data_IF_752421772133
#
_entry.id   IF_752421772133
#
_cell.length_a   1.000
_cell.length_b   1.000
_cell.length_c   1.000
_cell.angle_alpha   90.00
_cell.angle_beta   90.00
_cell.angle_gamma   90.00
#
_symmetry.space_group_name_H-M   'P 1'
#
loop_
_entity.id
_entity.type
_entity.pdbx_description
1 polymer ?
#
# COMPACT_ATOMS: atom_id res chain seq x y z
N UNK A 1 90.82 64.03 -15.46
CA UNK A 1 89.35 64.08 -15.65
C UNK A 1 88.80 62.57 -15.99
N UNK A 2 88.74 62.49 -14.78
CA UNK A 2 88.20 60.82 -14.20
C UNK A 2 86.45 60.94 -14.57
N UNK A 3 86.27 59.59 -15.08
CA UNK A 3 84.91 59.41 -15.80
C UNK A 3 84.59 58.10 -14.92
N UNK A 4 83.77 58.66 -13.96
CA UNK A 4 82.96 57.47 -13.01
C UNK A 4 82.02 56.46 -13.80
N UNK A 5 82.25 55.24 -14.18
CA UNK A 5 81.32 53.64 -14.53
C UNK A 5 80.38 54.21 -13.44
N UNK A 6 78.91 54.10 -13.34
CA UNK A 6 77.58 53.93 -12.23
C UNK A 6 77.41 52.26 -13.14
N UNK A 7 77.40 51.02 -12.12
CA UNK A 7 77.06 49.99 -12.18
C UNK A 7 75.61 49.65 -11.85
N UNK A 8 74.79 49.63 -13.02
CA UNK A 8 73.12 50.13 -12.39
C UNK A 8 72.88 48.24 -12.03
N UNK A 9 72.85 47.85 -11.14
CA UNK A 9 72.74 46.47 -11.05
C UNK A 9 70.75 46.14 -10.84
N UNK A 10 69.92 45.57 -12.12
CA UNK A 10 68.85 45.43 -11.95
C UNK A 10 68.26 44.03 -11.14
N UNK A 11 67.42 44.23 -10.19
CA UNK A 11 67.11 43.32 -9.52
C UNK A 11 66.08 42.17 -10.07
N UNK A 12 66.91 40.65 -10.59
CA UNK A 12 65.65 40.21 -11.50
C UNK A 12 64.38 39.66 -10.21
N UNK A 13 63.31 40.84 -10.48
CA UNK A 13 61.82 39.84 -10.08
C UNK A 13 62.02 38.03 -10.52
N UNK A 14 61.85 37.55 -9.15
CA UNK A 14 61.52 36.38 -9.64
C UNK A 14 59.78 36.29 -10.08
N UNK A 15 59.83 36.04 -11.21
CA UNK A 15 57.98 35.39 -11.09
C UNK A 15 57.95 34.12 -10.95
N UNK A 16 57.36 34.31 -9.73
CA UNK A 16 56.40 33.29 -8.80
C UNK A 16 55.32 32.97 -9.57
N UNK A 17 55.26 31.83 -9.85
CA UNK A 17 54.53 31.16 -10.83
C UNK A 17 53.06 31.22 -10.48
N UNK A 18 51.94 31.46 -11.64
CA UNK A 18 50.57 31.02 -11.71
C UNK A 18 50.11 29.64 -11.00
N UNK A 19 50.45 28.80 -10.44
CA UNK A 19 49.46 27.74 -10.08
C UNK A 19 48.21 28.03 -10.44
N UNK A 20 48.22 27.34 -11.77
CA UNK A 20 46.98 27.49 -12.38
C UNK A 20 45.83 26.46 -11.79
N UNK A 21 44.78 27.15 -10.48
CA UNK A 21 43.76 26.86 -10.39
C UNK A 21 43.32 26.15 -11.37
N UNK A 22 42.99 25.15 -11.22
CA UNK A 22 42.16 24.36 -12.40
C UNK A 22 40.72 24.99 -12.37
N UNK A 23 40.42 25.61 -13.39
CA UNK A 23 39.34 26.02 -13.45
C UNK A 23 37.83 25.43 -13.11
N UNK A 24 37.00 25.46 -12.00
CA UNK A 24 35.83 24.90 -11.54
C UNK A 24 34.89 24.34 -13.10
N UNK A 25 34.95 22.81 -12.52
CA UNK A 25 34.02 22.31 -14.25
C UNK A 25 32.59 22.99 -13.79
N UNK A 26 31.90 23.07 -15.15
CA UNK A 26 30.21 24.00 -14.90
C UNK A 26 29.13 23.19 -14.67
N UNK A 27 28.46 22.80 -14.42
CA UNK A 27 27.02 22.02 -14.11
C UNK A 27 26.03 22.70 -13.55
N UNK A 28 25.32 21.65 -13.33
CA UNK A 28 23.74 22.35 -12.74
C UNK A 28 23.27 21.43 -12.41
N UNK A 29 22.06 21.97 -11.13
CA UNK A 29 20.85 20.59 -10.43
C UNK A 29 20.03 20.10 -11.58
N UNK A 30 19.76 18.65 -11.99
CA UNK A 30 18.87 17.90 -12.74
C UNK A 30 18.10 17.74 -11.72
N UNK A 31 16.82 17.30 -12.19
CA UNK A 31 15.45 16.63 -11.33
C UNK A 31 14.95 15.17 -12.45
N UNK A 32 14.86 14.00 -11.56
CA UNK A 32 14.17 13.35 -12.88
C UNK A 32 13.23 13.16 -12.07
N UNK A 33 11.49 13.71 -12.77
CA UNK A 33 10.11 13.99 -12.39
C UNK A 33 9.81 12.53 -12.28
N UNK A 34 8.78 12.44 -11.93
CA UNK A 34 7.63 11.33 -11.68
C UNK A 34 6.13 12.28 -11.82
N UNK A 35 5.84 11.49 -12.98
CA UNK A 35 4.49 11.72 -13.75
C UNK A 35 3.17 11.17 -13.01
N UNK A 36 2.75 11.57 -11.89
CA UNK A 36 1.47 10.85 -11.19
C UNK A 36 0.12 10.99 -12.20
N UNK A 37 -0.55 9.51 -12.10
CA UNK A 37 -1.36 9.09 -13.48
C UNK A 37 -2.83 9.04 -12.74
N UNK A 38 -3.64 8.97 -12.94
CA UNK A 38 -4.79 8.40 -12.51
C UNK A 38 -4.83 7.20 -13.09
N UNK A 39 -4.96 6.11 -12.08
CA UNK A 39 -5.01 4.36 -13.03
C UNK A 39 -6.50 4.28 -13.84
N UNK A 40 -7.66 4.84 -13.26
CA UNK A 40 -8.76 5.42 -14.15
C UNK A 40 -9.15 6.59 -14.33
N UNK A 41 -10.26 6.42 -15.54
CA UNK A 41 -10.51 8.02 -15.68
C UNK A 41 -11.76 8.37 -14.70
N UNK A 42 -11.98 9.40 -14.92
CA UNK A 42 -12.85 10.49 -14.21
C UNK A 42 -13.10 11.76 -14.13
N UNK A 43 -13.50 12.60 -13.81
CA UNK A 43 -13.78 13.95 -13.18
C UNK A 43 -12.84 14.56 -12.22
N UNK A 44 -12.39 15.37 -12.18
CA UNK A 44 -11.38 16.04 -10.99
C UNK A 44 -12.31 16.96 -10.24
N UNK A 45 -12.43 16.30 -8.67
CA UNK A 45 -13.28 17.13 -7.91
C UNK A 45 -12.63 18.22 -7.19
N UNK A 46 -11.40 17.77 -6.53
CA UNK A 46 -10.46 18.60 -5.62
C UNK A 46 -8.85 18.30 -5.95
N UNK A 47 -7.91 19.49 -6.23
CA UNK A 47 -6.67 19.43 -6.55
C UNK A 47 -6.38 19.71 -5.08
N UNK A 48 -6.05 18.79 -3.76
CA UNK A 48 -5.34 19.12 -2.61
C UNK A 48 -3.62 19.91 -2.92
N UNK A 49 -3.27 19.27 -3.81
CA UNK A 49 -1.76 19.87 -3.89
C UNK A 49 -1.79 20.41 -5.56
N UNK A 50 -0.73 22.01 -5.37
CA UNK A 50 -0.31 22.90 -5.95
C UNK A 50 0.83 23.05 -6.25
N UNK A 51 1.18 23.78 -7.58
CA UNK A 51 2.00 23.76 -8.05
C UNK A 51 3.20 24.56 -7.11
N UNK A 52 4.61 24.31 -7.01
CA UNK A 52 5.44 24.53 -5.65
C UNK A 52 4.85 24.11 -4.51
N UNK A 53 3.97 23.31 -3.84
CA UNK A 53 3.84 22.87 -2.65
C UNK A 53 4.60 21.43 -2.70
N UNK A 54 5.12 21.47 -1.43
CA UNK A 54 5.68 20.30 -0.68
C UNK A 54 4.80 19.22 0.07
N UNK A 55 4.95 17.77 -0.54
CA UNK A 55 3.94 16.78 -0.62
C UNK A 55 4.94 15.43 -0.04
N UNK A 56 4.16 15.11 1.10
CA UNK A 56 4.77 13.90 1.59
C UNK A 56 4.28 12.65 1.12
N UNK A 57 5.20 11.62 0.70
CA UNK A 57 4.20 10.15 0.50
C UNK A 57 3.21 9.90 1.31
N UNK A 58 2.88 9.40 0.37
CA UNK A 58 0.81 9.04 0.49
C UNK A 58 -0.25 10.31 0.61
N UNK A 59 0.61 11.51 0.75
CA UNK A 59 -0.37 12.52 0.69
C UNK A 59 -1.01 12.85 -0.27
N UNK A 60 -2.54 13.26 -0.06
CA UNK A 60 -3.54 13.50 -1.64
C UNK A 60 -3.02 14.49 -2.15
N UNK A 61 -3.04 14.06 -3.70
CA UNK A 61 -2.71 15.38 -4.83
C UNK A 61 -3.73 15.77 -5.54
N UNK A 62 -4.83 14.57 -5.89
CA UNK A 62 -5.74 14.85 -6.22
C UNK A 62 -7.22 13.99 -5.85
N UNK A 63 -8.47 14.31 -6.07
CA UNK A 63 -9.19 13.29 -6.32
C UNK A 63 -10.36 13.35 -7.32
N UNK A 64 -10.54 12.04 -7.51
CA UNK A 64 -11.96 12.04 -8.73
C UNK A 64 -13.04 11.66 -8.10
N UNK A 65 -13.98 11.83 -8.96
CA UNK A 65 -15.21 11.97 -8.94
C UNK A 65 -15.58 10.37 -8.21
N UNK A 66 -15.73 9.73 -7.04
CA UNK A 66 -16.24 8.99 -6.21
C UNK A 66 -17.39 8.05 -5.85
N UNK A 67 -18.33 9.08 -6.75
CA UNK A 67 -19.85 8.15 -6.41
C UNK A 67 -20.41 7.21 -6.81
N UNK A 68 -19.89 6.82 -7.26
CA UNK A 68 -20.25 5.30 -7.95
C UNK A 68 -19.54 4.12 -7.08
N UNK A 69 -17.92 4.74 -6.95
CA UNK A 69 -17.43 3.55 -6.16
C UNK A 69 -17.93 3.43 -4.82
N UNK A 70 -18.62 4.77 -4.15
CA UNK A 70 -19.15 4.52 -2.82
C UNK A 70 -20.48 3.81 -2.42
N UNK A 71 -21.57 3.75 -3.72
CA UNK A 71 -22.28 3.23 -3.79
C UNK A 71 -21.94 1.34 -4.42
N UNK A 72 -21.09 1.29 -5.36
CA UNK A 72 -20.43 0.12 -5.12
C UNK A 72 -20.07 -0.65 -3.82
N UNK A 73 -19.16 0.35 -3.34
CA UNK A 73 -18.53 -0.61 -1.97
C UNK A 73 -19.80 -0.52 -0.84
N UNK A 74 -21.00 0.48 -0.54
CA UNK A 74 -21.78 -0.07 0.09
C UNK A 74 -22.51 -1.11 -0.60
N UNK A 75 -22.97 -1.31 -1.69
CA UNK A 75 -23.52 -2.50 -2.20
C UNK A 75 -22.88 -3.81 -1.89
N UNK A 76 -21.67 -3.66 -2.22
CA UNK A 76 -20.75 -5.11 -1.66
C UNK A 76 -20.80 -5.33 -0.09
N UNK A 77 -20.84 -4.31 0.60
CA UNK A 77 -21.26 -4.85 1.78
C UNK A 77 -22.40 -4.83 2.64
N UNK A 78 -23.55 -4.67 1.75
CA UNK A 78 -24.65 -5.33 2.64
C UNK A 78 -25.00 -6.28 1.83
N UNK A 79 -24.21 -6.84 0.46
CA UNK A 79 -24.31 -8.59 0.16
C UNK A 79 -23.49 -9.28 0.88
N UNK A 80 -22.24 -8.44 1.59
CA UNK A 80 -21.25 -9.85 2.76
C UNK A 80 -22.10 -9.22 4.04
N UNK A 81 -23.13 -8.79 4.92
CA UNK A 81 -23.49 -8.80 5.89
C UNK A 81 -24.93 -9.28 5.23
N UNK A 82 -25.69 -9.89 4.36
CA UNK A 82 -26.32 -10.63 3.49
C UNK A 82 -25.83 -12.27 4.20
N UNK A 83 -24.59 -12.58 3.48
CA UNK A 83 -24.15 -14.17 3.46
C UNK A 83 -23.82 -14.12 5.00
N UNK A 84 -22.93 -13.01 5.64
CA UNK A 84 -22.99 -13.41 7.34
C UNK A 84 -24.05 -13.80 8.28
N UNK A 85 -25.41 -12.87 7.69
CA UNK A 85 -26.37 -13.88 8.39
C UNK A 85 -27.16 -14.85 8.59
N UNK A 86 -26.80 -14.93 6.67
CA UNK A 86 -27.18 -16.75 6.16
C UNK A 86 -26.19 -17.97 6.81
N UNK A 87 -25.00 -17.22 7.23
CA UNK A 87 -24.05 -18.10 7.87
C UNK A 87 -24.52 -18.50 9.26
N UNK A 88 -24.81 -17.08 9.76
CA UNK A 88 -25.43 -17.52 10.95
C UNK A 88 -26.09 -18.14 11.48
N UNK A 89 -27.61 -17.70 10.57
CA UNK A 89 -28.65 -18.84 10.68
C UNK A 89 -28.54 -20.45 10.54
N UNK A 90 -27.27 -20.48 9.27
CA UNK A 90 -27.27 -22.27 9.51
C UNK A 90 -26.37 -22.85 10.35
N UNK A 91 -25.70 -21.73 11.47
CA UNK A 91 -24.72 -22.34 12.79
C UNK A 91 -25.66 -22.27 13.86
N UNK A 92 -26.64 -21.70 13.76
CA UNK A 92 -27.93 -21.91 14.84
C UNK A 92 -28.60 -23.31 14.63
N UNK A 93 -29.36 -23.59 15.13
CA UNK A 93 -30.50 -24.67 15.74
C UNK A 93 -31.60 -24.12 14.94
N UNK A 94 -33.02 -25.07 15.20
CA UNK A 94 -34.20 -24.07 15.60
C UNK A 94 -34.59 -22.66 16.50
N UNK A 95 -35.16 -21.56 15.64
CA UNK A 95 -35.28 -21.26 17.11
C UNK A 95 -35.75 -21.49 18.38
N UNK A 96 -35.41 -20.84 19.63
CA UNK A 96 -35.78 -20.71 21.06
C UNK A 96 -36.67 -21.34 21.19
N UNK A 97 -37.97 -20.80 20.47
CA UNK A 97 -39.09 -20.86 20.97
C UNK A 97 -39.62 -22.35 20.62
N UNK A 98 -39.30 -22.72 18.99
CA UNK A 98 -39.71 -23.96 18.95
C UNK A 98 -38.64 -24.85 19.54
N UNK A 99 -37.40 -25.18 19.85
CA UNK A 99 -37.11 -26.21 20.97
C UNK A 99 -37.72 -25.84 22.25
N UNK A 100 -38.25 -24.48 22.43
CA UNK A 100 -39.35 -24.87 23.76
C UNK A 100 -40.20 -25.80 23.39
N UNK A 101 -41.08 -25.84 22.69
CA UNK A 101 -41.89 -26.59 22.18
C UNK A 101 -41.78 -28.40 22.24
N UNK A 102 -40.74 -28.43 21.73
CA UNK A 102 -40.19 -29.76 22.21
C UNK A 102 -39.65 -30.41 23.02
N UNK A 103 -38.90 -29.31 23.79
CA UNK A 103 -39.11 -29.82 25.10
C UNK A 103 -39.62 -30.24 25.96
N UNK A 104 -40.90 -29.57 26.06
CA UNK A 104 -42.79 -29.32 26.68
C UNK A 104 -43.35 -30.70 26.38
N UNK A 105 -43.29 -31.64 25.00
CA UNK A 105 -43.12 -32.42 24.45
C UNK A 105 -42.85 -33.67 25.21
N UNK A 106 -41.22 -33.54 25.53
CA UNK A 106 -40.36 -34.61 25.55
C UNK A 106 -40.74 -34.42 27.23
N UNK A 107 -41.09 -33.39 27.97
CA UNK A 107 -41.25 -33.76 29.38
C UNK A 107 -42.72 -34.50 29.76
N UNK A 108 -44.19 -34.05 28.83
CA UNK A 108 -45.16 -34.82 28.50
C UNK A 108 -44.63 -36.43 28.71
N UNK A 109 -44.34 -36.59 27.42
CA UNK A 109 -43.92 -37.65 26.84
C UNK A 109 -43.19 -38.98 28.44
N UNK A 110 -42.07 -37.73 28.73
CA UNK A 110 -41.74 -38.51 29.79
C UNK A 110 -42.25 -38.97 31.11
N UNK A 111 -43.64 -38.04 31.27
CA UNK A 111 -44.62 -38.27 32.54
C UNK A 111 -45.23 -39.58 32.15
N UNK A 112 -46.37 -39.70 30.96
CA UNK A 112 -46.42 -40.74 30.23
C UNK A 112 -45.62 -42.12 30.51
N UNK A 113 -44.74 -42.14 30.19
CA UNK A 113 -43.16 -43.05 30.66
C UNK A 113 -43.16 -43.31 31.82
N UNK A 114 -43.80 -42.42 32.65
CA UNK A 114 -43.26 -42.61 34.48
C UNK A 114 -44.41 -43.12 34.98
N UNK A 115 -46.26 -43.11 34.88
CA UNK A 115 -47.09 -43.57 34.99
C UNK A 115 -47.17 -44.99 34.63
N UNK A 116 -46.98 -45.56 32.98
CA UNK A 116 -47.16 -46.17 32.53
C UNK A 116 -45.96 -47.63 33.58
N UNK A 117 -44.82 -46.94 33.71
CA UNK A 117 -43.34 -47.91 34.33
C UNK A 117 -43.92 -48.24 35.50
N UNK A 118 -44.96 -47.08 36.36
CA UNK A 118 -45.55 -47.61 37.75
C UNK A 118 -46.59 -48.34 37.67
N UNK A 119 -47.43 -48.30 36.89
CA UNK A 119 -48.71 -49.34 36.45
C UNK A 119 -47.60 -50.66 36.23
N UNK A 120 -47.03 -50.81 35.37
CA UNK A 120 -46.66 -51.65 35.07
C UNK A 120 -45.51 -52.83 36.16
N UNK A 121 -45.39 -52.16 37.13
CA UNK A 121 -44.07 -52.24 38.17
C UNK A 121 -45.34 -53.23 39.19
N UNK A 122 -46.53 -52.66 39.38
CA UNK A 122 -47.64 -52.35 40.21
C UNK A 122 -48.07 -53.93 39.81
N UNK A 123 -48.41 -53.88 38.33
CA UNK A 123 -49.17 -55.63 38.13
C UNK A 123 -48.50 -56.38 38.49
N UNK A 124 -46.74 -56.03 37.94
CA UNK A 124 -45.67 -57.64 38.14
C UNK A 124 -45.95 -57.81 39.57
N UNK A 125 -45.85 -57.02 40.54
CA UNK A 125 -45.98 -57.43 41.93
C UNK A 125 -47.25 -57.80 42.04
N UNK A 126 -48.34 -57.43 42.06
CA UNK A 126 -49.81 -58.45 42.04
C UNK A 126 -49.85 -59.93 41.35
N UNK A 127 -49.17 -59.40 40.07
CA UNK A 127 -49.08 -61.19 39.68
C UNK A 127 -47.83 -62.07 40.53
N UNK A 128 -46.88 -61.85 40.75
CA UNK A 128 -46.32 -62.08 42.15
C UNK A 128 -47.03 -62.84 43.32
N UNK A 129 -47.62 -62.11 43.59
CA UNK A 129 -49.08 -62.65 44.91
C UNK A 129 -50.09 -63.33 44.18
N UNK A 130 -50.27 -63.53 42.89
CA UNK A 130 -50.99 -64.22 42.61
C UNK A 130 -52.74 -63.69 42.53
N UNK A 131 -52.70 -62.19 42.43
CA UNK A 131 -54.18 -61.46 42.64
C UNK A 131 -54.52 -61.38 40.89
N UNK A 132 -53.27 -61.23 39.96
CA UNK A 132 -53.74 -60.95 38.51
C UNK A 132 -53.30 -62.36 37.68
N UNK A 133 -53.94 -62.20 36.51
CA UNK A 133 -53.11 -62.83 35.63
C UNK A 133 -52.13 -61.99 34.36
N UNK A 134 -51.28 -63.35 34.19
CA UNK A 134 -50.37 -63.25 32.81
C UNK A 134 -50.66 -61.90 31.93
N UNK A 135 -51.84 -62.16 31.48
CA UNK A 135 -51.86 -61.16 30.18
C UNK A 135 -52.62 -59.26 31.10
N UNK A 136 -52.89 -59.31 32.22
CA UNK A 136 -52.74 -58.11 32.45
C UNK A 136 -51.58 -57.39 32.68
N UNK A 137 -50.52 -57.93 32.90
CA UNK A 137 -48.81 -57.48 33.01
C UNK A 137 -48.31 -57.38 31.62
N UNK A 138 -48.89 -58.26 31.17
CA UNK A 138 -47.97 -58.29 29.41
C UNK A 138 -48.48 -57.10 28.50
N UNK A 139 -50.30 -56.46 28.69
CA UNK A 139 -50.54 -55.34 28.38
C UNK A 139 -49.81 -54.33 29.13
N UNK A 140 -49.96 -54.01 30.13
CA UNK A 140 -48.83 -53.14 30.90
C UNK A 140 -47.75 -52.71 30.50
N UNK A 141 -46.67 -53.60 30.33
CA UNK A 141 -45.60 -53.63 29.62
C UNK A 141 -45.54 -53.21 28.59
N UNK A 142 -46.68 -53.21 27.57
CA UNK A 142 -47.06 -53.01 26.47
C UNK A 142 -47.40 -51.64 26.29
N UNK A 143 -47.96 -51.01 27.14
CA UNK A 143 -48.19 -49.32 27.36
C UNK A 143 -46.79 -49.03 27.67
N UNK A 144 -46.20 -49.00 28.74
CA UNK A 144 -44.35 -49.11 29.30
C UNK A 144 -43.54 -48.96 27.74
N UNK A 145 -44.10 -49.91 27.46
CA UNK A 145 -42.58 -49.92 25.97
C UNK A 145 -43.25 -48.85 25.17
N UNK A 146 -44.34 -48.96 24.88
CA UNK A 146 -45.10 -47.56 24.04
C UNK A 146 -44.73 -46.64 24.18
N UNK A 147 -44.98 -46.40 25.73
CA UNK A 147 -44.92 -44.94 26.67
C UNK A 147 -42.90 -44.65 26.25
N UNK A 148 -42.32 -45.38 26.63
CA UNK A 148 -40.62 -45.77 25.92
C UNK A 148 -40.27 -45.23 24.56
N UNK A 149 -40.73 -45.49 23.54
CA UNK A 149 -40.61 -45.44 22.09
C UNK A 149 -41.49 -44.10 21.95
N UNK A 150 -42.03 -43.60 22.69
CA UNK A 150 -42.89 -42.14 22.10
C UNK A 150 -41.61 -41.01 22.74
N UNK A 151 -40.97 -41.45 24.33
CA UNK A 151 -39.98 -40.37 24.90
C UNK A 151 -39.32 -40.63 24.25
N UNK A 152 -38.39 -41.40 23.34
CA UNK A 152 -37.30 -41.64 22.88
C UNK A 152 -37.02 -41.17 21.72
N UNK A 153 -38.52 -40.81 20.61
CA UNK A 153 -38.84 -40.41 19.50
C UNK A 153 -39.10 -38.27 20.11
N UNK A 154 -39.41 -38.68 20.79
CA UNK A 154 -39.38 -36.72 21.11
C UNK A 154 -38.03 -35.93 21.95
N UNK A 155 -37.41 -37.11 22.37
CA UNK A 155 -36.03 -36.96 22.62
C UNK A 155 -35.30 -36.66 21.55
N UNK A 156 -35.23 -37.55 20.57
CA UNK A 156 -34.48 -37.32 19.41
C UNK A 156 -34.72 -36.39 18.22
N UNK A 157 -36.18 -35.74 18.79
CA UNK A 157 -36.40 -34.65 17.94
C UNK A 157 -36.17 -33.85 18.51
N UNK A 158 -36.35 -32.93 19.58
CA UNK A 158 -35.32 -32.51 20.42
C UNK A 158 -33.91 -32.24 20.22
N UNK A 159 -33.54 -33.41 20.23
CA UNK A 159 -31.47 -33.39 20.04
C UNK A 159 -31.83 -32.64 18.36
N UNK A 160 -32.37 -33.42 17.29
CA UNK A 160 -32.42 -32.11 16.17
C UNK A 160 -32.46 -31.48 15.78
N UNK A 161 -33.43 -30.79 16.31
CA UNK A 161 -33.82 -29.16 16.60
C UNK A 161 -32.93 -28.23 17.03
N UNK A 162 -32.04 -28.85 18.00
CA UNK A 162 -30.67 -27.97 18.11
C UNK A 162 -29.59 -28.18 17.37
N UNK A 163 -29.40 -28.73 16.69
CA UNK A 163 -28.32 -29.44 15.76
C UNK A 163 -28.33 -27.86 14.77
N UNK A 164 -26.98 -27.50 14.44
CA UNK A 164 -26.77 -26.90 13.31
C UNK A 164 -26.92 -27.79 12.30
N UNK A 165 -27.24 -26.73 11.21
CA UNK A 165 -27.07 -27.17 9.72
C UNK A 165 -25.94 -28.12 9.61
N UNK A 166 -26.25 -29.05 7.97
CA UNK A 166 -25.15 -29.63 8.26
C UNK A 166 -23.69 -28.98 7.77
N UNK A 167 -22.75 -29.56 7.93
CA UNK A 167 -21.00 -29.11 8.07
C UNK A 167 -20.58 -29.05 6.53
N UNK A 168 -21.36 -29.34 5.23
CA UNK A 168 -21.46 -29.37 4.41
C UNK A 168 -21.63 -27.97 3.78
N UNK A 169 -23.20 -27.50 4.29
CA UNK A 169 -23.83 -26.30 4.02
C UNK A 169 -22.95 -24.79 4.96
N UNK A 170 -22.76 -25.23 6.01
CA UNK A 170 -22.00 -24.41 6.60
C UNK A 170 -20.73 -23.85 6.09
N UNK A 171 -19.88 -25.22 5.78
CA UNK A 171 -18.81 -24.67 4.81
C UNK A 171 -19.02 -23.79 3.38
N UNK A 172 -19.95 -24.65 2.44
CA UNK A 172 -20.69 -23.56 1.91
C UNK A 172 -20.87 -22.41 1.45
N UNK A 173 -21.65 -21.45 2.86
CA UNK A 173 -21.83 -20.50 3.44
C UNK A 173 -20.72 -20.12 3.49
N UNK A 174 -19.58 -20.52 4.13
CA UNK A 174 -18.51 -19.50 4.81
C UNK A 174 -17.63 -19.82 3.55
N UNK A 175 -17.56 -20.27 2.72
CA UNK A 175 -16.99 -19.98 1.04
C UNK A 175 -17.69 -18.77 0.37
N UNK A 176 -19.07 -18.81 0.73
CA UNK A 176 -19.58 -17.38 0.17
C UNK A 176 -19.70 -16.31 0.93
N UNK A 177 -19.34 -16.47 2.09
CA UNK A 177 -19.03 -15.27 3.11
C UNK A 177 -17.51 -14.39 2.43
N UNK A 178 -16.62 -15.56 2.10
CA UNK A 178 -15.31 -15.38 1.90
C UNK A 178 -15.29 -14.32 0.13
N UNK A 179 -15.88 -14.90 -0.67
CA UNK A 179 -16.62 -14.83 -2.02
C UNK A 179 -17.18 -12.84 -1.86
N UNK A 180 -17.93 -12.97 -0.93
CA UNK A 180 -18.46 -11.61 -0.27
C UNK A 180 -17.48 -10.13 -0.32
N UNK A 181 -16.66 -11.28 0.64
CA UNK A 181 -15.32 -10.29 1.19
C UNK A 181 -14.35 -9.49 0.55
N UNK A 182 -13.80 -10.33 -0.57
CA UNK A 182 -13.33 -10.17 -1.71
C UNK A 182 -13.81 -9.50 -2.32
N UNK A 183 -15.40 -9.40 -3.06
CA UNK A 183 -15.92 -8.39 -3.75
C UNK A 183 -16.14 -6.88 -3.33
N UNK A 184 -15.96 -6.60 -2.05
CA UNK A 184 -15.94 -5.66 -0.75
C UNK A 184 -14.62 -5.42 -0.61
N UNK A 185 -13.68 -6.24 -0.61
CA UNK A 185 -12.06 -5.27 -0.88
C UNK A 185 -11.77 -5.40 -2.35
N UNK A 186 -11.92 -5.63 -3.24
CA UNK A 186 -11.93 -5.24 -4.96
C UNK A 186 -12.90 -4.15 -4.74
N UNK A 187 -14.23 -3.74 -4.69
CA UNK A 187 -14.59 -2.41 -4.44
C UNK A 187 -14.48 -1.48 -3.75
N UNK A 188 -13.33 -1.79 -2.60
CA UNK A 188 -13.09 -0.72 -1.70
C UNK A 188 -11.85 -0.30 -2.37
N UNK A 189 -10.93 -1.46 -3.33
CA UNK A 189 -10.05 -1.32 -4.13
C UNK A 189 -9.96 0.25 -4.84
N UNK A 190 -11.13 -0.43 -5.88
CA UNK A 190 -11.41 0.37 -6.80
C UNK A 190 -11.87 2.40 -6.36
N UNK A 191 -12.43 2.44 -4.92
CA UNK A 191 -13.08 3.83 -4.46
C UNK A 191 -11.60 4.21 -3.72
N UNK A 192 -10.24 3.77 -3.19
CA UNK A 192 -9.05 4.30 -2.94
C UNK A 192 -8.24 4.55 -4.49
N UNK A 193 -8.65 4.14 -5.35
CA UNK A 193 -7.75 4.54 -6.45
C UNK A 193 -8.59 6.15 -7.06
N UNK A 194 -9.82 6.46 -6.25
CA UNK A 194 -10.15 8.00 -6.90
C UNK A 194 -9.69 9.04 -6.18
N UNK A 195 -8.59 8.67 -4.94
CA UNK A 195 -7.77 9.38 -4.25
C UNK A 195 -6.21 8.96 -4.94
N UNK A 196 -5.85 9.87 -5.45
CA UNK A 196 -4.45 9.88 -5.97
C UNK A 196 -3.11 10.73 -4.91
N UNK A 197 -2.37 9.79 -4.56
CA UNK A 197 -1.57 9.79 -3.31
C UNK A 197 0.03 10.47 -3.84
N UNK A 198 0.81 10.90 -3.63
CA UNK A 198 1.87 11.29 -3.80
C UNK A 198 2.76 9.85 -3.50
N UNK A 199 3.63 8.98 -4.44
CA UNK A 199 4.57 8.31 -4.43
C UNK A 199 5.78 7.98 -3.12
N UNK A 200 5.77 9.33 -2.86
CA UNK A 200 7.56 10.19 -2.49
C UNK A 200 7.28 11.22 -1.87
N UNK A 201 8.01 11.50 -1.11
CA UNK A 201 8.23 12.94 -0.23
C UNK A 201 8.52 13.97 -1.72
N UNK A 202 8.23 15.06 -2.08
CA UNK A 202 8.79 16.13 -3.25
C UNK A 202 8.19 17.11 -3.03
N UNK A 203 8.49 17.95 -4.30
CA UNK A 203 7.67 19.04 -4.50
C UNK A 203 7.22 19.00 -5.83
N UNK A 204 6.04 19.36 -5.62
CA UNK A 204 5.14 19.41 -6.82
C UNK A 204 5.49 20.59 -7.97
N UNK A 205 5.57 19.98 -8.70
CA UNK A 205 6.64 21.38 -10.18
C UNK A 205 5.22 21.78 -11.14
N UNK A 206 4.39 20.47 -11.56
CA UNK A 206 3.33 21.12 -12.00
C UNK A 206 2.40 20.36 -12.11
N UNK A 207 0.78 21.11 -12.52
CA UNK A 207 -0.68 20.17 -12.27
C UNK A 207 -1.00 20.93 -13.34
N UNK A 208 -2.09 19.83 -14.23
CA UNK A 208 -1.99 19.43 -15.59
C UNK A 208 -3.62 19.67 -15.81
N UNK A 209 -4.00 19.43 -14.63
CA UNK A 209 -5.80 19.54 -14.45
C UNK A 209 -5.87 20.32 -13.82
N UNK A 210 -7.12 21.05 -14.19
CA UNK A 210 -8.43 21.81 -12.75
C UNK A 210 -8.96 21.32 -12.53
N UNK A 211 -10.21 21.64 -11.39
CA UNK A 211 -10.98 20.90 -10.39
C UNK A 211 -12.46 21.43 -11.96
N UNK A 212 -12.83 19.85 -11.79
CA UNK A 212 -14.30 20.19 -13.35
C UNK A 212 -13.74 19.53 -14.44
N UNK A 213 -12.38 19.18 -14.61
CA UNK A 213 -11.76 19.02 -15.81
C UNK A 213 -11.87 17.17 -15.74
N UNK A 214 -12.24 16.54 -16.99
CA UNK A 214 -11.87 14.80 -17.01
C UNK A 214 -10.98 14.22 -17.56
N UNK A 215 -10.36 13.42 -16.73
CA UNK A 215 -8.96 13.22 -17.03
C UNK A 215 -9.33 11.51 -17.61
N UNK A 216 -8.69 11.16 -18.31
CA UNK A 216 -8.22 9.73 -19.05
C UNK A 216 -7.21 8.71 -18.34
N UNK A 217 -7.67 7.62 -18.19
CA UNK A 217 -6.86 6.42 -17.15
C UNK A 217 -5.57 6.95 -18.02
N UNK A 218 -4.37 6.63 -17.23
CA UNK A 218 -3.02 7.08 -17.52
C UNK A 218 -2.45 8.25 -18.15
N UNK A 219 -3.10 9.29 -17.76
CA UNK A 219 -2.83 10.67 -18.28
C UNK A 219 -2.28 11.40 -16.93
N UNK A 220 -0.98 11.74 -17.05
CA UNK A 220 -0.16 12.38 -15.84
C UNK A 220 -1.20 13.87 -15.72
N UNK A 221 -1.28 13.50 -14.17
CA UNK A 221 -2.33 14.67 -13.76
C UNK A 221 -1.13 15.72 -12.69
N UNK A 222 -0.35 15.38 -11.99
CA UNK A 222 0.85 16.47 -11.42
C UNK A 222 2.00 15.60 -11.94
N UNK A 223 3.34 16.51 -12.46
CA UNK A 223 4.73 16.41 -12.39
C UNK A 223 5.27 16.45 -10.80
N UNK A 224 5.73 15.51 -10.51
CA UNK A 224 6.49 15.53 -9.16
C UNK A 224 8.05 15.37 -9.08
N UNK A 225 8.84 15.86 -8.27
CA UNK A 225 10.09 16.01 -8.26
C UNK A 225 10.29 15.50 -6.62
N UNK A 226 10.13 14.20 -6.63
CA UNK A 226 11.11 13.23 -5.18
C UNK A 226 12.11 13.83 -4.79
N UNK A 227 12.82 14.09 -3.79
CA UNK A 227 13.77 14.97 -2.83
C UNK A 227 14.67 13.86 -3.09
N UNK A 228 14.82 12.82 -3.36
CA UNK A 228 15.40 11.62 -3.71
C UNK A 228 16.16 11.68 -5.32
N UNK A 229 15.18 12.24 -6.30
CA UNK A 229 15.76 12.33 -7.53
C UNK A 229 16.38 13.67 -7.95
N UNK A 230 16.86 14.44 -7.31
CA UNK A 230 17.22 15.64 -7.73
C UNK A 230 18.84 15.30 -7.79
N UNK A 231 19.58 15.56 -8.34
CA UNK A 231 21.04 15.13 -8.36
C UNK A 231 21.43 16.41 -9.42
N UNK A 232 23.15 16.60 -9.33
CA UNK A 232 24.07 17.33 -9.96
C UNK A 232 25.04 16.94 -10.66
N UNK A 233 24.24 17.74 -12.07
CA UNK A 233 25.00 16.91 -13.05
C UNK A 233 25.79 18.06 -13.47
N UNK A 234 27.69 17.60 -14.28
CA UNK A 234 28.47 18.41 -14.87
C UNK A 234 29.06 17.51 -15.89
N UNK A 235 30.29 17.60 -16.30
CA UNK A 235 30.66 17.72 -17.93
C UNK A 235 31.94 17.99 -17.27
N UNK A 236 33.04 16.28 -17.43
CA UNK A 236 33.90 16.15 -16.78
C UNK A 236 34.93 15.65 -18.30
N UNK A 237 35.94 17.11 -18.93
CA UNK A 237 37.07 16.65 -20.20
C UNK A 237 37.35 15.39 -20.07
N UNK A 238 37.90 14.76 -20.70
CA UNK A 238 38.50 13.34 -20.60
C UNK A 238 39.56 13.01 -20.11
N UNK A 239 40.51 14.39 -19.76
CA UNK A 239 41.99 14.38 -19.10
C UNK A 239 41.51 14.23 -18.10
N UNK A 240 40.51 14.83 -17.46
CA UNK A 240 40.31 14.62 -15.95
C UNK A 240 39.31 13.30 -15.64
N UNK A 241 39.14 12.45 -16.25
CA UNK A 241 38.11 11.45 -16.42
C UNK A 241 38.91 10.72 -15.10
N UNK A 242 40.06 10.34 -14.92
CA UNK A 242 40.57 9.54 -13.93
C UNK A 242 40.49 10.08 -12.62
N UNK A 243 40.33 11.10 -12.42
CA UNK A 243 40.23 11.47 -10.66
C UNK A 243 38.55 11.47 -10.79
N UNK A 244 37.83 10.79 -11.49
CA UNK A 244 36.58 10.39 -11.56
C UNK A 244 35.90 9.10 -11.43
N UNK A 245 35.17 8.60 -9.82
CA UNK A 245 34.61 7.86 -10.24
C UNK A 245 33.18 7.47 -9.24
N UNK A 246 32.35 6.65 -9.34
CA UNK A 246 31.36 6.29 -8.42
C UNK A 246 31.93 6.37 -7.08
N UNK A 247 31.42 7.19 -6.22
CA UNK A 247 31.56 6.92 -4.67
C UNK A 247 32.38 8.36 -4.30
N UNK A 248 32.97 8.64 -5.07
CA UNK A 248 33.95 10.07 -5.09
C UNK A 248 33.15 11.89 -4.48
N UNK A 249 33.72 11.86 -3.91
CA UNK A 249 32.79 13.24 -3.12
C UNK A 249 33.99 14.20 -4.02
N UNK A 250 32.56 15.24 -4.55
CA UNK A 250 32.78 16.55 -5.07
C UNK A 250 32.25 17.67 -4.20
N UNK A 251 33.28 18.81 -4.07
CA UNK A 251 32.55 19.98 -3.96
C UNK A 251 31.64 20.74 -4.61
N UNK A 252 30.65 21.13 -3.98
CA UNK A 252 29.81 22.47 -4.96
C UNK A 252 29.39 23.60 -4.42
N UNK A 253 29.76 24.54 -5.53
CA UNK A 253 29.29 25.93 -5.25
C UNK A 253 28.60 26.36 -6.28
N UNK A 254 27.77 27.49 -5.51
CA UNK A 254 27.19 28.53 -6.41
C UNK A 254 27.32 29.99 -5.87
N UNK A 255 26.54 30.65 -6.79
CA UNK A 255 27.07 32.52 -6.13
C UNK A 255 25.29 32.57 -5.13
N UNK A 256 26.06 32.97 -3.83
CA UNK A 256 25.24 33.00 -3.08
C UNK A 256 24.51 31.70 -2.51
N UNK A 257 25.69 30.73 -2.53
CA UNK A 257 25.36 29.32 -1.86
C UNK A 257 26.32 29.44 -0.43
N UNK A 258 25.68 28.39 0.26
CA UNK A 258 26.78 28.58 1.91
C UNK A 258 27.95 26.90 1.29
N UNK A 259 28.92 27.72 1.92
CA UNK A 259 30.35 27.38 1.67
C UNK A 259 30.55 26.02 2.36
N UNK A 260 31.23 24.84 1.67
CA UNK A 260 31.49 23.55 2.10
C UNK A 260 30.22 22.44 1.41
N UNK A 261 29.30 22.91 0.69
CA UNK A 261 28.58 21.58 -0.26
C UNK A 261 28.81 20.32 -0.58
N UNK A 262 28.71 19.49 -0.85
CA UNK A 262 29.42 18.36 -1.11
C UNK A 262 28.25 17.49 -2.30
N UNK A 263 28.57 16.90 -3.38
CA UNK A 263 28.29 15.72 -3.71
C UNK A 263 28.88 14.52 -3.87
N UNK A 264 27.96 13.44 -4.04
CA UNK A 264 28.84 11.70 -4.24
C UNK A 264 28.36 11.55 -5.39
N UNK A 265 29.30 11.19 -6.41
CA UNK A 265 29.46 10.55 -7.47
C UNK A 265 28.89 9.49 -7.71
N UNK A 266 27.69 9.42 -8.36
CA UNK A 266 26.58 7.93 -8.66
C UNK A 266 26.66 7.01 -9.85
N UNK A 267 27.11 8.54 -10.86
CA UNK A 267 27.26 7.66 -12.19
C UNK A 267 28.15 8.51 -13.37
N UNK A 268 28.98 8.29 -14.04
CA UNK A 268 29.75 8.53 -15.09
C UNK A 268 29.77 8.07 -16.50
N UNK A 269 29.36 8.25 -16.99
CA UNK A 269 28.70 8.23 -18.47
C UNK A 269 29.84 7.62 -19.59
N UNK A 270 29.63 6.44 -20.19
CA UNK A 270 30.38 5.72 -20.81
C UNK A 270 30.66 5.83 -21.88
N UNK A 271 29.57 7.05 -22.47
CA UNK A 271 29.84 7.33 -23.47
C UNK A 271 30.11 9.00 -23.44
N UNK A 272 31.30 9.52 -24.19
CA UNK A 272 31.57 10.86 -24.69
C UNK A 272 30.51 11.54 -25.19
N UNK A 273 29.55 12.99 -24.60
CA UNK A 273 28.40 14.28 -25.07
C UNK A 273 29.65 14.88 -25.78
N UNK A 274 29.44 15.93 -26.96
CA UNK A 274 29.55 17.36 -27.28
C UNK A 274 29.08 18.47 -26.79
N UNK A 275 29.96 19.07 -25.94
CA UNK A 275 29.00 20.33 -25.26
C UNK A 275 28.55 21.39 -26.51
N UNK A 276 27.53 21.13 -26.68
CA UNK A 276 26.86 22.54 -27.36
C UNK A 276 27.30 23.71 -27.17
N UNK A 277 27.51 24.68 -27.48
CA UNK A 277 27.01 24.80 -29.86
C UNK A 277 28.06 24.60 -29.90
N UNK A 278 28.06 23.62 -31.41
CA UNK A 278 27.92 24.27 -32.51
C UNK A 278 29.03 25.46 -33.29
N UNK A 279 30.43 25.12 -33.57
CA UNK A 279 31.08 25.57 -34.79
C UNK A 279 31.77 24.97 -34.98
N UNK A 280 32.15 23.92 -36.42
CA UNK A 280 33.50 23.24 -36.61
C UNK A 280 34.30 24.07 -37.12
N UNK A 281 35.56 23.64 -35.87
CA UNK A 281 36.53 24.15 -35.84
C UNK A 281 38.24 23.51 -35.23
N UNK A 282 39.48 23.08 -35.80
CA UNK A 282 39.95 22.41 -35.38
C UNK A 282 39.98 22.33 -33.59
N UNK A 283 39.92 22.93 -33.16
CA UNK A 283 39.82 23.01 -31.37
C UNK A 283 38.63 22.57 -30.85
N UNK A 284 37.54 21.94 -31.56
CA UNK A 284 36.68 21.42 -31.48
C UNK A 284 36.80 19.88 -30.73
N UNK A 285 38.21 19.12 -30.57
CA UNK A 285 38.76 17.82 -30.24
C UNK A 285 38.78 18.07 -28.62
N UNK A 286 39.22 19.09 -28.25
CA UNK A 286 39.29 19.08 -26.76
C UNK A 286 38.12 19.48 -26.07
N UNK A 287 36.66 19.29 -26.54
CA UNK A 287 35.21 19.49 -26.05
C UNK A 287 34.46 17.88 -25.85
N UNK A 288 35.62 17.00 -25.71
CA UNK A 288 34.58 15.74 -25.76
C UNK A 288 34.50 15.64 -23.70
N UNK A 289 33.36 15.71 -23.43
CA UNK A 289 32.97 15.80 -22.00
C UNK A 289 32.27 14.45 -21.75
N UNK A 290 32.71 14.00 -20.40
CA UNK A 290 31.59 12.93 -19.97
C UNK A 290 30.71 13.17 -18.58
N UNK A 291 29.60 13.23 -19.04
CA UNK A 291 28.61 13.53 -18.46
C UNK A 291 28.59 12.59 -16.53
N UNK A 292 28.52 13.21 -15.48
CA UNK A 292 28.81 12.97 -14.23
C UNK A 292 27.53 13.20 -13.76
N UNK A 293 26.86 12.55 -12.94
CA UNK A 293 25.86 12.62 -12.15
C UNK A 293 26.02 12.19 -10.77
N UNK A 294 25.89 13.11 -9.47
CA UNK A 294 26.27 12.99 -8.35
C UNK A 294 25.13 13.40 -7.85
N UNK A 295 24.51 12.81 -6.50
CA UNK A 295 24.06 13.10 -5.75
C UNK A 295 24.42 13.65 -4.45
N UNK A 296 23.61 14.75 -4.59
CA UNK A 296 23.92 16.32 -3.42
C UNK A 296 23.64 15.95 -2.31
N UNK A 297 24.39 16.22 -1.08
CA UNK A 297 24.25 15.66 0.27
C UNK A 297 24.42 17.06 1.16
N UNK A 298 23.33 17.04 2.19
CA UNK A 298 23.24 18.26 3.07
C UNK A 298 22.54 19.05 2.79
N UNK A 299 22.98 20.18 2.85
CA UNK A 299 22.72 21.85 2.15
C UNK A 299 22.08 21.26 0.79
N UNK A 300 23.45 20.87 0.30
CA UNK A 300 23.16 20.56 -1.50
C UNK A 300 21.90 20.44 -2.19
N UNK A 301 21.48 18.97 -1.11
CA UNK A 301 19.87 18.52 -1.47
C UNK A 301 18.48 20.07 -1.65
N UNK A 302 18.90 21.10 -1.00
CA UNK A 302 17.80 21.78 -1.26
C UNK A 302 18.07 22.97 -2.67
N UNK A 303 18.94 22.95 -3.41
CA UNK A 303 19.34 23.22 -4.49
C UNK A 303 18.00 23.69 -5.11
N UNK A 304 17.87 24.34 -5.92
CA UNK A 304 16.73 24.25 -7.30
C UNK A 304 17.16 23.85 -8.27
N UNK A 305 15.94 22.77 -9.11
CA UNK A 305 16.76 22.67 -10.36
C UNK A 305 16.72 23.31 -11.26
N UNK A 306 18.03 23.41 -12.36
CA UNK A 306 17.93 24.16 -13.17
C UNK A 306 19.52 25.28 -12.62
N UNK A 307 19.16 25.29 -11.64
CA UNK A 307 20.45 26.20 -10.91
C UNK A 307 21.82 25.65 -11.23
N UNK A 308 22.46 26.68 -11.64
CA UNK A 308 23.91 26.65 -12.27
C UNK A 308 24.79 26.49 -11.06
N UNK A 309 26.16 25.33 -11.10
CA UNK A 309 27.10 24.87 -9.91
C UNK A 309 28.19 24.99 -10.50
N UNK A 310 29.61 25.19 -9.62
CA UNK A 310 30.86 25.12 -9.85
C UNK A 310 31.18 23.93 -8.92
N UNK A 311 31.41 22.99 -9.69
CA UNK A 311 31.98 22.05 -9.37
C UNK A 311 33.68 21.76 -8.86
N UNK A 312 34.15 21.44 -8.12
CA UNK A 312 35.89 21.11 -7.78
C UNK A 312 35.85 19.86 -7.38
N UNK A 313 36.43 18.74 -8.20
CA UNK A 313 36.92 17.95 -7.99
C UNK A 313 37.93 17.72 -6.64
N UNK A 314 37.72 16.77 -5.75
CA UNK A 314 38.45 16.54 -4.11
C UNK A 314 39.49 16.15 -4.99
N UNK A 315 40.84 16.39 -4.19
CA UNK A 315 42.19 16.03 -4.59
C UNK A 315 42.77 15.10 -4.26
#
# INVERSE_FOLDING_TARGET
>A
MNVRVLAVTIPLALLAGCMGSDAPLQGYVDGTYVYVSAEAGGRVVERAATAGTRVKAGGVLFALDDADQKQQVAGADARLAQAEAQLANLQTGQRPEEVAVLASNLSAARSSLAQASDDYNRQLTLLQRGVVAQSVVDNAKAKRDSAQAQADAAERQLLVAKLPARAEEIDAAQKNVAAMQADLAQAQTAFDRRQIKAPADGLVEETFYEPGELVAAGQPVVSLLPDTNRKVRFFVPERMLAGVAPGKTVAVGCDGCTAGMTAEITFVATEAEFTPPIIYSKESRDKLVFRVDAKPVGDAAQLKVGQPLDIRLAP
#
